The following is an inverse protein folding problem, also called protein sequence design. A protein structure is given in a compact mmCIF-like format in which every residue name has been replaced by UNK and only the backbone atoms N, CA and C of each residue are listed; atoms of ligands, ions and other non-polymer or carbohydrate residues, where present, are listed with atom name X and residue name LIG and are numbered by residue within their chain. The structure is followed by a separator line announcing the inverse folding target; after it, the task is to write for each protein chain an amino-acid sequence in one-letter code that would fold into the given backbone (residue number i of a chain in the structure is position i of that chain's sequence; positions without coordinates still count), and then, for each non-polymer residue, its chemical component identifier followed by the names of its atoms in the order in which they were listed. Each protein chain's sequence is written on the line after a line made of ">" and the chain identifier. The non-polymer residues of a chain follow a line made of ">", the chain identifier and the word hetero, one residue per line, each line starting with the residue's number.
data_IF_004259240573
#
_entry.id   IF_004259240573
#
_cell.length_a   1.000
_cell.length_b   1.000
_cell.length_c   1.000
_cell.angle_alpha   90.00
_cell.angle_beta   90.00
_cell.angle_gamma   90.00
#
_symmetry.space_group_name_H-M   'P 1'
#
loop_
_entity.id
_entity.type
_entity.pdbx_description
1 polymer ?
#
# COMPACT_ATOMS: atom_id res chain seq x y z
N UNK A 1 -33.23 20.69 2.40
CA UNK A 1 -32.56 19.64 1.58
C UNK A 1 -31.29 20.03 0.78
N UNK A 2 -29.93 19.98 1.49
CA UNK A 2 -28.53 19.75 0.90
C UNK A 2 -27.82 19.04 1.67
N UNK A 3 -28.07 17.86 1.96
CA UNK A 3 -26.78 17.11 2.70
C UNK A 3 -25.20 17.92 2.36
N UNK A 4 -24.32 18.25 2.81
CA UNK A 4 -23.32 18.65 2.69
C UNK A 4 -22.49 17.24 3.34
N UNK A 5 -22.61 16.48 1.93
CA UNK A 5 -21.38 15.05 2.15
C UNK A 5 -19.77 15.98 2.61
N UNK A 6 -19.10 15.53 3.38
CA UNK A 6 -17.99 15.74 3.83
C UNK A 6 -17.28 15.39 2.30
N UNK A 7 -16.79 16.38 1.95
CA UNK A 7 -15.22 15.74 0.72
C UNK A 7 -14.18 15.26 0.98
N UNK A 8 -14.34 15.20 2.05
CA UNK A 8 -12.73 14.26 3.12
C UNK A 8 -12.88 12.72 3.52
N UNK A 9 -14.13 12.09 2.98
CA UNK A 9 -14.05 10.79 2.82
C UNK A 9 -13.26 10.33 0.93
N UNK A 10 -13.47 11.39 0.40
CA UNK A 10 -13.06 10.77 -1.35
C UNK A 10 -11.16 10.53 -1.22
N UNK A 11 -10.34 11.14 -0.54
CA UNK A 11 -9.34 11.14 -0.64
C UNK A 11 -8.43 10.05 -0.40
N UNK A 12 -9.19 9.15 0.88
CA UNK A 12 -9.25 7.90 1.31
C UNK A 12 -9.76 6.91 0.59
N UNK A 13 -10.75 6.93 -0.14
CA UNK A 13 -11.00 6.65 -1.04
C UNK A 13 -10.66 6.57 -2.78
N UNK A 14 -9.42 6.94 -3.04
CA UNK A 14 -8.50 7.02 -4.07
C UNK A 14 -6.96 6.21 -4.06
N UNK A 15 -6.64 6.38 -2.74
CA UNK A 15 -5.39 6.53 -2.70
C UNK A 15 -5.13 4.72 -1.72
N UNK A 16 -5.02 3.54 -3.01
CA UNK A 16 -4.94 2.28 -2.68
C UNK A 16 -5.22 1.16 -1.49
N UNK A 17 -6.23 0.54 -2.32
CA UNK A 17 -6.56 -0.77 -1.79
C UNK A 17 -5.78 -2.04 -1.13
N UNK A 18 -4.09 -1.73 -1.64
CA UNK A 18 -3.72 -2.56 -1.13
C UNK A 18 -3.06 -2.98 -0.45
N UNK A 19 -2.40 -4.22 0.97
CA UNK A 19 -2.03 -4.34 2.08
C UNK A 19 -0.64 -4.76 2.03
N UNK A 20 0.27 -3.72 2.38
CA UNK A 20 1.53 -4.25 2.47
C UNK A 20 2.04 -5.09 4.22
N UNK A 21 2.25 -6.23 4.35
CA UNK A 21 2.40 -6.58 5.46
C UNK A 21 3.79 -7.09 5.48
N UNK A 22 4.54 -6.85 6.23
CA UNK A 22 6.32 -6.92 6.61
C UNK A 22 5.99 -8.31 8.06
N UNK A 23 7.15 -8.47 7.76
CA UNK A 23 7.97 -10.00 8.59
C UNK A 23 7.58 -9.46 10.33
N UNK A 24 8.05 -8.33 10.09
CA UNK A 24 7.31 -8.09 11.68
C UNK A 24 5.98 -7.86 12.29
N UNK A 25 5.40 -8.20 11.52
CA UNK A 25 3.70 -8.52 11.87
C UNK A 25 3.24 -7.17 11.38
N UNK A 26 4.07 -5.60 11.04
CA UNK A 26 3.57 -4.27 10.96
C UNK A 26 2.89 -4.95 9.36
N UNK A 27 1.17 -4.15 9.11
CA UNK A 27 0.62 -3.51 7.69
C UNK A 27 0.79 -2.45 7.72
N UNK A 28 0.66 -2.01 6.32
CA UNK A 28 0.42 -0.69 5.71
C UNK A 28 -0.63 -0.91 4.62
N UNK A 29 -1.73 0.33 4.62
CA UNK A 29 -2.63 0.11 4.01
C UNK A 29 -2.53 1.12 2.64
N UNK A 30 -2.45 0.89 1.73
CA UNK A 30 -1.96 2.02 0.44
C UNK A 30 -2.03 1.40 -0.88
N UNK A 31 -0.63 1.64 -1.77
CA UNK A 31 -0.95 1.46 -3.43
C UNK A 31 0.61 0.56 -3.37
N UNK A 32 0.43 -0.41 -3.72
CA UNK A 32 1.66 -0.74 -4.74
C UNK A 32 2.08 -0.57 -5.83
N UNK A 33 3.55 0.74 -6.19
CA UNK A 33 4.01 1.00 -7.20
C UNK A 33 4.27 0.31 -7.82
N UNK A 34 5.56 -0.20 -6.94
CA UNK A 34 6.38 -0.91 -8.47
C UNK A 34 7.62 -1.61 -7.74
N UNK A 35 8.59 -2.45 -8.47
CA UNK A 35 9.61 -3.29 -7.43
C UNK A 35 10.47 -2.79 -8.16
N UNK A 36 11.82 -2.68 -6.93
CA UNK A 36 13.05 -1.55 -7.31
C UNK A 36 14.17 -2.65 -6.96
N UNK A 37 14.35 -3.82 -8.22
CA UNK A 37 15.14 -4.54 -8.50
C UNK A 37 14.81 -5.90 -8.06
N UNK A 38 15.80 -6.44 -7.19
CA UNK A 38 15.83 -7.71 -5.80
C UNK A 38 15.28 -7.29 -4.54
N UNK A 39 15.97 -5.80 -4.32
CA UNK A 39 16.25 -5.48 -3.06
C UNK A 39 15.38 -4.92 -2.66
N UNK A 40 14.51 -4.07 -2.89
CA UNK A 40 12.98 -3.12 -2.60
C UNK A 40 12.27 -3.03 -3.40
N UNK A 41 11.05 -2.58 -2.40
CA UNK A 41 9.27 -2.48 -2.95
C UNK A 41 9.13 -0.56 -2.67
N UNK A 42 8.54 0.09 -3.97
CA UNK A 42 7.74 0.80 -3.26
C UNK A 42 6.69 1.25 -3.18
N UNK A 43 5.90 1.46 -2.26
CA UNK A 43 4.65 1.48 -1.64
C UNK A 43 4.18 2.74 -1.11
N UNK A 44 3.30 3.47 -1.79
CA UNK A 44 2.24 4.38 -1.45
C UNK A 44 1.62 3.89 -0.68
N UNK A 45 1.76 4.78 1.20
CA UNK A 45 1.55 3.94 2.27
C UNK A 45 -0.26 5.71 2.46
N UNK A 46 -0.80 5.03 2.60
CA UNK A 46 -2.04 5.92 2.74
C UNK A 46 -2.47 6.84 3.47
N UNK A 47 -2.24 7.90 3.26
CA UNK A 47 -2.28 9.06 4.21
C UNK A 47 -0.96 10.14 4.09
N UNK A 48 0.07 8.73 3.82
CA UNK A 48 1.11 9.65 3.06
C UNK A 48 1.39 10.37 1.63
N UNK A 49 1.89 11.61 1.33
CA UNK A 49 1.63 12.37 0.07
C UNK A 49 3.72 11.14 -0.52
N UNK A 50 4.48 11.13 0.14
CA UNK A 50 5.47 10.37 -0.71
C UNK A 50 5.48 8.44 -1.21
N UNK A 51 5.98 8.18 -1.81
CA UNK A 51 6.04 6.63 -1.73
C UNK A 51 7.15 6.64 -0.86
N UNK A 52 7.22 5.22 0.06
CA UNK A 52 7.38 4.65 0.89
C UNK A 52 8.66 3.58 0.37
N UNK A 53 10.14 3.48 0.73
CA UNK A 53 10.66 2.28 0.06
C UNK A 53 10.71 0.83 1.24
N UNK A 54 10.21 -0.57 0.67
CA UNK A 54 10.41 -1.26 1.48
C UNK A 54 11.64 -2.48 1.39
N UNK A 55 12.22 -2.49 2.04
CA UNK A 55 12.97 -3.56 1.66
C UNK A 55 12.34 -5.22 1.58
N UNK A 56 12.40 -5.55 0.38
CA UNK A 56 12.04 -7.03 0.23
C UNK A 56 12.43 -7.66 0.93
N UNK A 57 13.62 -8.18 1.78
CA UNK A 57 13.90 -8.85 3.07
C UNK A 57 12.94 -8.96 4.11
N UNK A 58 12.05 -7.37 4.44
CA UNK A 58 11.55 -7.37 5.15
C UNK A 58 10.05 -7.61 5.19
N UNK A 59 9.39 -7.87 3.25
CA UNK A 59 7.84 -7.53 3.36
C UNK A 59 8.24 -9.40 3.25
N UNK A 60 6.45 -9.26 3.80
CA UNK A 60 6.16 -10.77 4.07
C UNK A 60 5.33 -11.17 2.84
N UNK A 61 4.17 -10.10 2.20
CA UNK A 61 3.43 -10.14 1.42
C UNK A 61 2.77 -8.88 0.77
N UNK A 62 2.44 -8.75 -0.15
CA UNK A 62 1.41 -8.00 -0.84
C UNK A 62 0.30 -8.10 -0.74
N UNK A 63 -0.86 -7.97 -0.33
CA UNK A 63 -2.18 -7.99 -1.15
C UNK A 63 -2.84 -6.81 -1.98
N UNK A 64 -2.99 -7.12 -3.08
CA UNK A 64 -3.47 -5.90 -4.21
C UNK A 64 -4.91 -6.53 -4.87
N UNK A 65 -5.75 -6.14 -5.52
CA UNK A 65 -6.53 -5.86 -5.82
C UNK A 65 -6.77 -7.28 -6.50
N UNK A 66 -5.40 -7.45 -7.62
CA UNK A 66 -5.19 -8.38 -8.50
C UNK A 66 -4.86 -10.13 -7.68
N UNK A 67 -4.52 -9.80 -6.75
CA UNK A 67 -4.60 -11.12 -6.06
C UNK A 67 -3.25 -10.97 -4.83
N UNK A 68 -2.68 -12.20 -4.47
CA UNK A 68 -1.33 -11.74 -3.35
C UNK A 68 -0.35 -12.24 -3.81
N UNK A 69 0.45 -11.05 -4.01
CA UNK A 69 1.91 -11.64 -3.89
C UNK A 69 3.02 -12.09 -2.56
N UNK A 70 3.18 -13.29 -2.91
CA UNK A 70 4.01 -13.81 -1.49
C UNK A 70 5.31 -13.94 -2.10
N UNK A 71 6.13 -14.04 -1.24
CA UNK A 71 8.00 -13.71 -1.64
C UNK A 71 8.14 -15.31 -1.18
N UNK A 72 9.02 -15.55 -2.13
CA UNK A 72 10.06 -15.14 -3.35
C UNK A 72 9.24 -15.08 -4.79
N UNK A 73 9.08 -13.96 -5.22
CA UNK A 73 8.13 -13.75 -6.24
C UNK A 73 9.29 -12.59 -7.36
#
# INVERSE_FOLDING_TARGET
>A
MKRFLPLLMLTGLLFGQDVLILKSGESYNGTFIRRLGRSSVVFQVEGENDSTKFPMKDVAMIKTSDGELTYPF
#
